data_IF_425537565459
#
_entry.id   IF_425537565459
#
_cell.length_a   1.000
_cell.length_b   1.000
_cell.length_c   1.000
_cell.angle_alpha   90.00
_cell.angle_beta   90.00
_cell.angle_gamma   90.00
#
_symmetry.space_group_name_H-M   'P 1'
#
loop_
_entity.id
_entity.type
_entity.pdbx_description
1 polymer ?
#
# COMPACT_ATOMS: atom_id res chain seq x y z
N UNK A 1 30.50 -20.67 -7.68
CA UNK A 1 29.93 -22.25 -8.62
C UNK A 1 28.70 -21.42 -8.56
N UNK A 2 27.86 -21.94 -9.39
CA UNK A 2 26.79 -21.96 -10.23
C UNK A 2 25.66 -22.35 -9.03
N UNK A 3 24.77 -21.13 -8.19
CA UNK A 3 23.38 -20.82 -7.67
C UNK A 3 22.30 -20.25 -8.98
N UNK A 4 21.79 -20.74 -9.85
CA UNK A 4 20.45 -21.64 -9.83
C UNK A 4 19.63 -20.77 -8.97
N UNK A 5 18.27 -20.18 -10.05
CA UNK A 5 17.45 -19.41 -9.39
C UNK A 5 16.02 -20.54 -8.98
N UNK A 6 15.93 -19.60 -7.64
CA UNK A 6 14.18 -20.17 -7.50
C UNK A 6 13.55 -18.88 -7.36
N UNK A 7 12.55 -19.17 -8.65
CA UNK A 7 11.37 -17.83 -8.85
C UNK A 7 10.27 -18.56 -8.98
N UNK A 8 9.58 -19.45 -7.92
CA UNK A 8 8.47 -19.63 -7.96
C UNK A 8 7.12 -18.90 -7.88
N UNK A 9 6.15 -18.47 -8.49
CA UNK A 9 5.19 -17.75 -8.71
C UNK A 9 4.08 -18.27 -7.61
N UNK A 10 3.74 -18.02 -6.86
CA UNK A 10 2.42 -18.21 -6.26
C UNK A 10 0.99 -17.68 -6.86
N UNK A 11 0.43 -18.71 -7.13
CA UNK A 11 -1.09 -17.99 -8.17
C UNK A 11 -1.83 -18.73 -7.16
N UNK A 12 -2.73 -17.44 -6.66
CA UNK A 12 -3.89 -18.14 -5.96
C UNK A 12 -4.75 -18.97 -6.38
N UNK A 13 -6.03 -20.02 -5.53
CA UNK A 13 -6.19 -20.95 -5.75
C UNK A 13 -7.44 -20.78 -6.53
N UNK A 14 -8.19 -20.04 -6.08
CA UNK A 14 -9.30 -19.65 -7.12
C UNK A 14 -9.39 -18.69 -8.29
N UNK A 15 -9.14 -19.41 -9.36
CA UNK A 15 -9.76 -19.17 -10.56
C UNK A 15 -10.21 -20.44 -11.51
N UNK A 16 -11.58 -20.10 -12.09
CA UNK A 16 -12.47 -21.19 -12.69
C UNK A 16 -11.43 -21.39 -13.77
N UNK A 17 -11.36 -22.61 -14.71
CA UNK A 17 -10.56 -23.13 -15.55
C UNK A 17 -11.52 -23.26 -16.80
N UNK A 18 -11.23 -22.02 -17.51
CA UNK A 18 -11.98 -22.29 -19.13
C UNK A 18 -11.52 -23.45 -20.31
N UNK A 19 -12.38 -24.30 -20.57
CA UNK A 19 -12.48 -25.59 -21.56
C UNK A 19 -11.63 -25.17 -22.98
N UNK A 20 -11.11 -24.98 -23.37
CA UNK A 20 -11.07 -25.00 -24.75
C UNK A 20 -10.90 -26.88 -25.58
N UNK A 21 -11.76 -26.91 -26.50
CA UNK A 21 -12.18 -28.45 -26.65
C UNK A 21 -10.95 -28.15 -27.96
N UNK A 22 -10.25 -29.17 -28.47
CA UNK A 22 -9.38 -29.17 -30.02
C UNK A 22 -9.35 -30.69 -30.18
N UNK A 23 -10.35 -30.61 -31.51
CA UNK A 23 -9.94 -31.88 -32.45
C UNK A 23 -10.84 -31.07 -33.51
N UNK A 24 -10.12 -31.10 -35.25
CA UNK A 24 -9.22 -31.54 -35.69
C UNK A 24 -8.51 -30.55 -36.46
N UNK A 25 -7.79 -30.76 -37.50
CA UNK A 25 -8.32 -31.03 -38.88
C UNK A 25 -7.24 -32.45 -39.26
N UNK A 26 -7.81 -33.03 -40.53
CA UNK A 26 -6.74 -34.41 -41.24
C UNK A 26 -5.89 -34.29 -42.04
N UNK A 27 -5.58 -35.16 -42.54
CA UNK A 27 -4.58 -34.97 -43.49
C UNK A 27 -4.44 -35.31 -45.17
N UNK A 28 -3.87 -35.58 -45.95
CA UNK A 28 -4.04 -35.56 -47.64
C UNK A 28 -3.58 -34.13 -48.01
N UNK A 29 -2.83 -33.64 -49.53
CA UNK A 29 -1.91 -34.98 -49.92
C UNK A 29 -1.15 -33.79 -51.34
N UNK A 30 0.16 -34.07 -51.56
CA UNK A 30 0.91 -35.19 -51.74
C UNK A 30 2.41 -34.85 -52.66
N UNK A 31 3.78 -35.68 -52.15
CA UNK A 31 4.79 -35.19 -53.68
C UNK A 31 5.35 -33.96 -53.24
N UNK A 32 6.60 -33.97 -54.15
CA UNK A 32 7.56 -34.92 -54.58
C UNK A 32 9.00 -34.39 -54.78
N UNK A 33 10.04 -35.14 -54.92
CA UNK A 33 11.54 -35.13 -54.88
C UNK A 33 12.49 -34.05 -53.92
N UNK A 34 13.62 -34.65 -54.21
CA UNK A 34 14.85 -35.36 -54.90
C UNK A 34 15.99 -35.16 -53.74
N UNK A 35 16.62 -36.45 -54.25
CA UNK A 35 18.00 -36.38 -53.52
C UNK A 35 19.40 -35.32 -53.67
N UNK A 36 20.12 -35.57 -53.39
CA UNK A 36 21.60 -35.96 -52.85
C UNK A 36 22.18 -35.26 -52.22
N UNK A 37 23.75 -35.68 -51.76
CA UNK A 37 23.99 -37.08 -50.72
C UNK A 37 25.97 -36.09 -50.21
N UNK A 38 25.78 -37.19 -49.62
CA UNK A 38 27.70 -37.48 -49.05
C UNK A 38 28.25 -35.67 -48.59
N UNK A 39 29.42 -35.72 -47.96
CA UNK A 39 30.53 -37.10 -47.80
C UNK A 39 31.50 -36.59 -46.36
N UNK A 40 32.05 -37.27 -46.48
CA UNK A 40 32.57 -37.37 -44.94
C UNK A 40 33.78 -36.22 -44.19
N UNK A 41 34.76 -35.92 -43.33
CA UNK A 41 36.17 -36.23 -42.95
C UNK A 41 36.17 -36.19 -41.18
N UNK A 42 36.82 -37.26 -40.78
CA UNK A 42 37.17 -37.64 -39.27
C UNK A 42 38.73 -36.61 -39.07
N UNK A 43 38.61 -35.96 -38.30
CA UNK A 43 39.76 -36.59 -37.44
C UNK A 43 39.53 -36.70 -35.67
N UNK A 44 40.40 -38.01 -35.23
CA UNK A 44 40.62 -38.15 -33.80
C UNK A 44 41.85 -38.26 -33.31
N UNK A 45 42.10 -38.00 -31.94
CA UNK A 45 43.41 -38.63 -30.82
C UNK A 45 43.15 -38.11 -29.30
N UNK A 46 43.51 -39.19 -28.37
CA UNK A 46 43.27 -39.06 -27.15
C UNK A 46 44.48 -38.58 -26.28
N UNK A 47 44.82 -38.03 -25.48
CA UNK A 47 46.13 -38.09 -24.72
C UNK A 47 45.69 -37.19 -23.25
N UNK A 48 46.19 -37.94 -22.11
CA UNK A 48 46.04 -38.01 -20.96
C UNK A 48 47.36 -38.41 -20.08
N UNK A 49 47.93 -38.08 -18.40
CA UNK A 49 48.81 -37.48 -18.12
C UNK A 49 49.78 -38.19 -17.09
N UNK A 50 51.28 -37.41 -16.43
CA UNK A 50 51.77 -37.75 -15.35
C UNK A 50 53.01 -37.22 -14.91
N UNK A 51 53.28 -37.16 -14.10
CA UNK A 51 54.62 -36.32 -13.81
C UNK A 51 55.72 -37.25 -12.79
N UNK A 52 57.22 -37.31 -13.14
CA UNK A 52 57.91 -36.61 -11.84
C UNK A 52 59.15 -36.14 -12.14
N UNK A 53 60.02 -35.69 -11.25
CA UNK A 53 59.98 -35.33 -10.17
C UNK A 53 61.74 -34.93 -9.33
N UNK A 54 61.90 -34.00 -8.45
CA UNK A 54 63.20 -34.44 -7.58
C UNK A 54 64.35 -33.72 -8.63
N UNK A 55 65.66 -33.03 -7.39
CA UNK A 55 65.97 -32.92 -6.11
C UNK A 55 67.74 -32.18 -6.04
N UNK A 56 68.30 -31.52 -5.74
CA UNK A 56 67.86 -31.00 -3.91
C UNK A 56 69.39 -30.25 -3.63
N UNK A 57 69.47 -29.11 -2.86
CA UNK A 57 70.17 -28.08 -2.22
C UNK A 57 71.21 -26.92 -2.44
N UNK A 58 71.35 -25.75 -2.18
CA UNK A 58 72.00 -25.90 -0.93
C UNK A 58 72.53 -24.77 -0.38
N UNK A 59 72.33 -24.70 0.86
CA UNK A 59 72.94 -23.50 1.85
C UNK A 59 73.77 -21.99 1.69
N UNK A 60 73.93 -21.26 2.56
CA UNK A 60 73.22 -20.22 3.81
C UNK A 60 72.91 -18.47 3.82
N UNK A 61 73.60 -17.97 5.16
CA UNK A 61 72.38 -17.27 5.73
C UNK A 61 72.81 -15.93 6.08
N UNK A 62 72.11 -15.06 6.80
CA UNK A 62 72.00 -13.96 7.62
C UNK A 62 71.39 -12.45 6.96
N UNK A 63 70.91 -11.85 8.08
CA UNK A 63 70.52 -10.81 8.30
C UNK A 63 69.18 -10.55 9.46
N UNK A 64 69.16 -10.10 10.32
CA UNK A 64 67.84 -9.72 11.16
C UNK A 64 67.67 -8.17 11.97
N UNK A 65 66.51 -7.88 11.33
CA UNK A 65 66.17 -6.65 11.77
C UNK A 65 64.53 -6.71 11.74
N UNK A 66 64.27 -6.09 12.88
CA UNK A 66 62.39 -5.81 13.44
C UNK A 66 61.70 -5.35 12.53
N UNK A 67 61.21 -5.87 11.26
CA UNK A 67 60.55 -4.83 10.67
C UNK A 67 58.63 -5.27 11.23
N UNK A 68 58.23 -4.22 11.16
CA UNK A 68 56.47 -3.91 12.07
C UNK A 68 55.58 -4.57 11.43
N UNK A 69 54.55 -5.42 12.24
CA UNK A 69 53.87 -6.29 11.57
C UNK A 69 52.67 -5.25 11.01
N UNK A 70 52.66 -4.38 10.15
CA UNK A 70 51.83 -3.81 9.22
C UNK A 70 50.56 -4.41 8.87
N UNK A 71 49.87 -4.79 9.56
CA UNK A 71 48.19 -5.74 9.61
C UNK A 71 47.67 -5.08 8.61
N UNK A 72 47.60 -5.74 7.54
CA UNK A 72 47.16 -5.88 5.94
C UNK A 72 45.24 -4.86 6.19
N UNK A 73 44.70 -3.84 6.02
CA UNK A 73 43.45 -3.59 6.39
C UNK A 73 42.67 -5.06 6.21
N UNK A 74 42.77 -5.61 5.23
CA UNK A 74 42.16 -6.33 4.42
C UNK A 74 41.85 -7.64 5.26
N UNK A 75 42.89 -8.14 5.88
CA UNK A 75 43.44 -8.69 7.32
C UNK A 75 42.13 -8.45 8.90
N UNK A 76 42.37 -7.32 8.77
CA UNK A 76 41.46 -6.69 9.83
C UNK A 76 39.75 -6.86 9.89
N UNK A 77 39.46 -6.18 8.32
CA UNK A 77 38.22 -6.42 7.73
C UNK A 77 37.62 -8.07 7.89
N UNK A 78 39.01 -9.01 7.55
CA UNK A 78 38.11 -10.69 7.83
C UNK A 78 37.99 -11.19 9.17
N UNK A 79 38.92 -10.62 9.98
CA UNK A 79 38.64 -10.35 11.80
C UNK A 79 37.47 -10.26 11.93
N UNK A 80 37.53 -8.68 11.51
CA UNK A 80 35.83 -8.66 12.50
C UNK A 80 34.54 -9.17 11.59
N UNK A 81 34.97 -9.74 10.57
CA UNK A 81 33.87 -10.72 9.95
C UNK A 81 33.47 -11.78 10.65
N UNK A 82 35.00 -12.60 10.81
CA UNK A 82 34.67 -13.62 11.57
C UNK A 82 34.43 -13.62 12.77
N UNK A 83 34.71 -12.95 13.45
CA UNK A 83 34.11 -12.14 14.43
C UNK A 83 32.58 -12.06 14.83
N UNK A 84 31.82 -11.22 13.83
CA UNK A 84 30.64 -10.42 13.68
C UNK A 84 29.59 -12.31 13.15
N UNK A 85 30.43 -13.10 12.07
CA UNK A 85 29.86 -14.79 11.89
C UNK A 85 30.08 -15.37 13.38
N UNK A 86 30.88 -15.06 14.18
CA UNK A 86 30.61 -16.26 15.39
C UNK A 86 29.27 -15.24 16.15
N UNK A 87 29.33 -14.25 16.76
CA UNK A 87 28.69 -13.15 17.39
C UNK A 87 26.86 -14.13 16.80
N UNK A 88 26.12 -13.41 15.60
CA UNK A 88 25.65 -13.95 14.98
C UNK A 88 25.26 -15.57 14.96
N UNK A 89 26.23 -16.40 14.87
CA UNK A 89 26.12 -17.98 15.13
C UNK A 89 25.62 -18.21 16.71
N UNK A 90 26.33 -17.54 17.55
CA UNK A 90 26.19 -17.39 18.82
C UNK A 90 25.00 -17.18 19.14
N UNK A 91 24.27 -15.99 18.59
CA UNK A 91 22.70 -15.74 19.03
C UNK A 91 22.04 -16.19 18.32
N UNK A 92 22.13 -17.30 16.99
CA UNK A 92 21.10 -17.92 16.44
C UNK A 92 21.07 -19.09 17.04
N UNK A 93 21.92 -19.78 17.81
CA UNK A 93 22.10 -20.78 18.58
C UNK A 93 21.32 -20.78 20.09
N UNK A 94 21.18 -19.43 20.80
CA UNK A 94 20.14 -18.25 21.37
C UNK A 94 19.21 -19.09 21.09
N UNK A 95 19.11 -18.08 20.27
CA UNK A 95 17.30 -18.28 19.72
C UNK A 95 17.19 -19.69 19.47
N UNK A 96 17.70 -20.41 19.29
CA UNK A 96 17.74 -22.27 19.00
C UNK A 96 17.00 -22.69 20.30
N UNK A 97 18.01 -22.26 21.05
CA UNK A 97 17.99 -22.96 22.60
C UNK A 97 16.46 -22.35 23.15
N UNK A 98 16.16 -21.19 22.85
CA UNK A 98 14.89 -20.42 23.57
C UNK A 98 13.75 -21.33 22.95
N UNK A 99 13.62 -21.16 21.51
CA UNK A 99 12.60 -21.87 20.74
C UNK A 99 11.91 -23.30 21.22
N UNK A 100 13.25 -23.99 21.32
CA UNK A 100 13.30 -25.38 21.92
C UNK A 100 12.90 -25.90 23.33
N UNK A 101 13.22 -24.81 23.71
CA UNK A 101 12.70 -24.50 25.16
C UNK A 101 11.44 -24.41 25.55
N UNK A 102 10.45 -23.64 24.47
CA UNK A 102 9.47 -23.00 24.40
C UNK A 102 8.54 -24.41 23.99
N UNK A 103 8.97 -25.38 23.01
CA UNK A 103 8.68 -26.46 22.37
C UNK A 103 8.60 -27.32 23.77
N UNK A 104 10.08 -27.61 24.29
CA UNK A 104 10.41 -28.71 25.49
C UNK A 104 9.38 -28.62 26.87
N UNK A 105 9.03 -27.04 27.00
CA UNK A 105 8.52 -26.64 28.13
C UNK A 105 7.32 -27.51 28.90
N UNK A 106 7.17 -28.59 29.68
CA UNK A 106 5.63 -28.72 29.96
C UNK A 106 4.91 -27.74 29.78
N UNK A 107 3.34 -27.96 29.54
CA UNK A 107 2.54 -27.26 29.67
C UNK A 107 1.93 -26.58 31.02
N UNK A 108 2.25 -26.71 32.33
CA UNK A 108 1.96 -26.38 33.25
C UNK A 108 2.49 -24.67 33.68
N UNK A 109 3.99 -24.75 33.47
CA UNK A 109 4.21 -23.23 33.43
C UNK A 109 3.04 -22.17 33.06
N UNK A 110 2.68 -22.24 32.02
CA UNK A 110 1.46 -21.85 31.74
C UNK A 110 0.20 -21.70 32.40
N UNK A 111 0.17 -22.44 32.94
CA UNK A 111 -1.24 -22.54 34.26
C UNK A 111 -1.11 -21.65 35.27
N UNK A 112 -0.10 -21.96 35.63
CA UNK A 112 0.80 -21.05 37.01
C UNK A 112 0.73 -19.39 36.07
N UNK A 113 1.37 -18.96 35.25
CA UNK A 113 1.04 -17.59 34.81
C UNK A 113 -0.10 -16.86 34.84
N UNK A 114 -1.03 -17.97 33.83
CA UNK A 114 -2.31 -17.28 33.72
C UNK A 114 -3.13 -17.33 35.39
N UNK A 115 -3.04 -18.32 36.23
CA UNK A 115 -3.66 -18.21 37.70
C UNK A 115 -2.88 -17.29 38.32
N UNK A 116 -1.37 -16.26 38.07
CA UNK A 116 -0.70 -15.49 38.39
C UNK A 116 -1.61 -14.32 38.09
N UNK A 117 -1.91 -14.21 36.56
CA UNK A 117 -2.61 -13.17 36.23
C UNK A 117 -4.52 -12.74 37.07
N UNK A 118 -4.97 -14.10 36.89
CA UNK A 118 -6.32 -14.62 37.58
C UNK A 118 -6.59 -13.95 38.95
N UNK A 119 -5.23 -14.41 40.05
CA UNK A 119 -5.70 -13.52 41.00
C UNK A 119 -4.73 -12.23 40.93
N UNK A 120 -4.03 -11.41 40.15
CA UNK A 120 -4.06 -10.53 40.19
C UNK A 120 -5.20 -8.99 39.48
N UNK A 121 -5.83 -9.64 38.78
CA UNK A 121 -7.02 -8.81 38.10
C UNK A 121 -8.30 -9.37 39.25
N UNK A 122 -8.20 -10.31 39.94
CA UNK A 122 -9.21 -10.31 41.02
C UNK A 122 -9.21 -9.45 42.53
N UNK A 123 -7.54 -9.06 42.39
CA UNK A 123 -7.18 -8.29 43.64
C UNK A 123 -7.31 -6.44 43.56
N UNK A 124 -7.36 -6.43 41.81
CA UNK A 124 -7.44 -4.62 40.84
C UNK A 124 -8.72 -4.33 41.07
N UNK A 125 -10.02 -5.69 40.91
CA UNK A 125 -11.27 -5.37 41.29
C UNK A 125 -11.80 -6.31 42.30
N UNK A 126 -11.90 -6.06 43.49
CA UNK A 126 -12.54 -6.72 44.72
C UNK A 126 -14.37 -6.75 44.78
N UNK A 127 -15.19 -7.72 44.00
CA UNK A 127 -16.09 -7.68 44.18
C UNK A 127 -16.65 -8.09 45.70
N UNK A 128 -17.34 -7.57 46.17
CA UNK A 128 -17.66 -7.78 47.80
C UNK A 128 -18.49 -9.24 47.74
N UNK A 129 -17.57 -9.74 49.03
CA UNK A 129 -17.83 -11.10 49.29
C UNK A 129 -19.27 -11.84 49.19
N UNK A 130 -19.60 -12.40 48.09
CA UNK A 130 -20.80 -13.66 47.92
C UNK A 130 -20.63 -14.31 49.03
N UNK A 131 -21.45 -14.48 49.71
CA UNK A 131 -21.94 -15.97 50.70
C UNK A 131 -22.02 -16.96 49.88
N UNK A 132 -21.16 -18.07 49.81
CA UNK A 132 -20.99 -19.05 49.32
C UNK A 132 -21.87 -20.00 50.01
N UNK A 133 -23.12 -20.44 49.79
CA UNK A 133 -24.05 -21.57 49.98
C UNK A 133 -22.90 -22.57 49.91
N UNK A 134 -23.64 -23.41 51.56
CA UNK A 134 -22.92 -24.78 51.64
C UNK A 134 -23.06 -25.35 50.45
N UNK A 135 -21.84 -26.53 50.08
CA UNK A 135 -21.54 -27.04 48.78
C UNK A 135 -22.37 -28.35 48.92
N UNK A 136 -23.40 -29.01 48.69
CA UNK A 136 -23.83 -30.04 48.66
C UNK A 136 -23.46 -31.25 48.70
N UNK A 137 -23.13 -32.25 49.47
CA UNK A 137 -22.51 -33.17 49.36
C UNK A 137 -22.11 -33.94 48.15
N UNK A 138 -20.87 -34.63 48.29
CA UNK A 138 -20.40 -35.24 46.53
C UNK A 138 -21.44 -36.39 46.35
N UNK A 139 -22.24 -36.85 47.67
CA UNK A 139 -23.27 -38.11 47.02
C UNK A 139 -24.19 -37.41 46.10
N UNK A 140 -24.75 -36.38 46.70
CA UNK A 140 -26.06 -35.61 45.91
C UNK A 140 -25.45 -35.17 44.23
N UNK A 141 -24.25 -35.05 44.07
CA UNK A 141 -23.30 -34.34 42.67
C UNK A 141 -23.68 -35.87 42.29
N UNK A 142 -23.04 -36.47 42.70
CA UNK A 142 -23.12 -38.45 41.77
C UNK A 142 -24.01 -38.92 41.16
N UNK A 143 -24.83 -38.48 42.06
CA UNK A 143 -26.76 -39.14 41.85
C UNK A 143 -27.12 -38.08 40.18
N UNK A 144 -26.52 -37.44 39.99
CA UNK A 144 -27.16 -36.56 38.70
C UNK A 144 -26.34 -36.96 37.40
N UNK A 145 -25.54 -37.91 37.55
CA UNK A 145 -25.20 -38.46 36.83
C UNK A 145 -25.38 -40.23 36.16
N UNK A 146 -26.93 -40.69 37.56
CA UNK A 146 -27.14 -41.84 36.86
C UNK A 146 -28.50 -41.59 35.65
N UNK A 147 -28.62 -42.82 34.82
CA UNK A 147 -29.74 -41.96 33.65
C UNK A 147 -31.08 -42.62 34.14
N UNK A 148 -31.68 -43.09 35.50
CA UNK A 148 -32.78 -43.16 35.98
C UNK A 148 -32.66 -42.87 37.45
N UNK A 149 -31.96 -41.79 37.85
CA UNK A 149 -32.06 -40.76 38.99
C UNK A 149 -33.21 -39.27 38.71
N UNK A 150 -34.02 -38.93 39.29
CA UNK A 150 -34.99 -38.13 39.23
C UNK A 150 -34.51 -36.73 39.65
N UNK A 151 -34.70 -35.86 39.23
CA UNK A 151 -33.60 -34.86 38.98
C UNK A 151 -34.22 -34.15 40.42
N UNK A 152 -32.68 -33.52 41.07
CA UNK A 152 -33.55 -33.10 42.54
C UNK A 152 -33.15 -31.69 42.08
N UNK A 153 -34.48 -31.46 41.86
CA UNK A 153 -34.75 -29.63 42.45
C UNK A 153 -34.09 -29.23 43.40
N UNK A 154 -33.12 -28.67 43.73
CA UNK A 154 -32.64 -27.67 44.42
C UNK A 154 -33.01 -26.73 44.70
N UNK A 155 -33.60 -26.07 45.79
CA UNK A 155 -34.51 -24.91 45.90
C UNK A 155 -33.36 -23.53 45.14
N UNK A 156 -33.70 -23.60 44.15
CA UNK A 156 -33.23 -22.33 43.11
C UNK A 156 -33.63 -20.89 44.61
N UNK A 157 -32.79 -19.89 45.09
CA UNK A 157 -32.75 -18.98 45.63
C UNK A 157 -33.51 -18.22 44.14
N UNK A 158 -34.96 -17.13 45.02
CA UNK A 158 -35.28 -16.64 43.73
C UNK A 158 -34.00 -15.43 43.25
N UNK A 159 -33.83 -15.85 41.50
CA UNK A 159 -32.90 -15.47 40.76
C UNK A 159 -32.95 -13.27 41.20
N UNK A 160 -32.16 -13.19 42.11
CA UNK A 160 -31.49 -11.47 41.97
C UNK A 160 -31.69 -10.91 40.37
N UNK A 161 -32.99 -10.25 40.05
CA UNK A 161 -33.17 -9.97 38.67
C UNK A 161 -32.41 -9.16 38.24
N UNK A 162 -31.31 -9.25 37.34
CA UNK A 162 -30.39 -7.99 37.40
C UNK A 162 -31.17 -6.85 36.87
N UNK A 163 -30.96 -5.63 37.61
CA UNK A 163 -31.78 -4.43 37.26
C UNK A 163 -31.28 -4.30 36.08
N UNK A 164 -30.59 -4.96 35.29
CA UNK A 164 -30.39 -4.26 34.16
C UNK A 164 -30.62 -5.86 33.17
N UNK A 165 -31.15 -6.09 32.02
CA UNK A 165 -31.92 -7.07 31.22
C UNK A 165 -29.98 -7.05 31.00
N UNK A 166 -30.05 -8.35 30.28
CA UNK A 166 -28.73 -8.88 29.95
C UNK A 166 -28.16 -8.45 28.18
N UNK A 167 -27.38 -7.47 28.03
CA UNK A 167 -27.02 -6.51 26.61
C UNK A 167 -27.59 -7.71 25.30
N UNK A 168 -28.85 -7.26 24.67
CA UNK A 168 -29.35 -8.27 23.49
C UNK A 168 -28.07 -7.56 22.43
N UNK A 169 -28.22 -9.29 21.47
CA UNK A 169 -27.34 -8.82 20.51
C UNK A 169 -28.17 -8.16 19.09
N UNK A 170 -29.58 -7.70 19.34
CA UNK A 170 -30.12 -7.32 18.25
C UNK A 170 -30.15 -6.30 18.15
N UNK A 171 -30.24 -5.46 16.63
CA UNK A 171 -29.33 -3.92 16.17
C UNK A 171 -30.06 -3.06 16.98
N UNK A 172 -29.90 -2.22 17.70
CA UNK A 172 -30.14 -0.85 18.40
C UNK A 172 -30.66 0.08 17.60
N UNK A 173 -31.89 0.13 17.67
CA UNK A 173 -32.55 1.12 16.83
C UNK A 173 -32.39 2.55 16.95
N UNK A 174 -31.85 3.20 16.06
CA UNK A 174 -30.60 4.73 16.50
C UNK A 174 -31.84 5.46 15.89
N UNK A 175 -32.55 6.73 16.68
CA UNK A 175 -33.02 8.12 16.53
C UNK A 175 -32.27 8.71 15.09
N UNK A 176 -30.71 9.06 15.13
CA UNK A 176 -30.40 9.12 13.78
C UNK A 176 -29.52 8.32 13.45
N UNK A 177 -29.48 7.44 12.50
CA UNK A 177 -28.41 6.61 12.09
C UNK A 177 -27.56 6.93 10.61
N UNK A 178 -27.59 8.77 10.29
CA UNK A 178 -26.73 8.99 9.42
C UNK A 178 -25.57 9.40 9.86
N UNK A 179 -24.98 9.92 11.64
CA UNK A 179 -23.58 9.51 11.75
C UNK A 179 -22.77 8.38 11.84
N UNK A 180 -23.94 7.72 12.07
CA UNK A 180 -22.93 6.16 12.13
C UNK A 180 -22.90 5.44 10.24
N UNK A 181 -23.85 6.01 9.82
CA UNK A 181 -22.96 5.93 8.07
C UNK A 181 -21.97 6.65 8.03
N UNK A 182 -22.26 7.92 8.40
CA UNK A 182 -21.05 8.86 7.86
C UNK A 182 -19.70 8.65 8.40
N UNK A 183 -19.70 7.21 9.35
CA UNK A 183 -18.54 7.15 10.19
C UNK A 183 -17.16 6.50 9.38
N UNK A 184 -18.07 5.42 8.06
CA UNK A 184 -17.23 4.58 6.95
C UNK A 184 -16.72 5.69 5.88
N UNK A 185 -17.00 6.60 5.30
CA UNK A 185 -16.50 7.18 4.65
C UNK A 185 -16.37 8.86 4.54
N UNK A 186 -15.24 9.48 4.07
CA UNK A 186 -14.77 10.72 4.17
C UNK A 186 -16.05 11.85 3.45
N UNK A 187 -16.60 11.07 2.29
CA UNK A 187 -17.38 12.11 1.54
C UNK A 187 -18.88 12.30 1.62
N UNK A 188 -19.53 13.64 1.55
CA UNK A 188 -20.53 13.92 1.34
C UNK A 188 -21.30 13.75 0.56
N UNK A 189 -23.18 13.33 0.50
CA UNK A 189 -23.76 12.49 -0.62
C UNK A 189 -25.00 13.12 -0.25
N UNK A 190 -25.59 14.19 -1.63
CA UNK A 190 -26.75 14.83 -1.61
C UNK A 190 -27.29 13.50 -2.67
N UNK A 191 -28.78 13.62 -2.67
CA UNK A 191 -29.81 12.36 -3.12
C UNK A 191 -31.14 13.00 -3.91
N UNK A 192 -31.22 13.36 -5.32
CA UNK A 192 -32.70 13.73 -5.72
C UNK A 192 -33.21 12.55 -6.35
N UNK A 193 -34.63 11.94 -5.65
CA UNK A 193 -35.07 10.98 -6.25
C UNK A 193 -36.73 11.52 -6.54
N UNK A 194 -36.72 11.10 -8.46
CA UNK A 194 -37.55 11.24 -9.33
C UNK A 194 -38.20 9.52 -9.74
N UNK A 195 -39.28 10.10 -10.14
CA UNK A 195 -39.85 8.92 -10.43
C UNK A 195 -40.27 8.76 -12.19
N UNK A 196 -39.92 8.29 -13.08
CA UNK A 196 -40.31 8.30 -14.31
C UNK A 196 -41.79 8.11 -14.60
N UNK A 197 -42.07 8.32 -16.11
CA UNK A 197 -43.46 8.44 -16.24
C UNK A 197 -43.81 7.06 -16.25
N UNK A 198 -43.40 5.81 -16.61
CA UNK A 198 -43.27 4.38 -16.63
C UNK A 198 -43.17 4.32 -14.94
N UNK A 199 -44.52 3.44 -14.62
CA UNK A 199 -44.80 3.76 -12.74
C UNK A 199 -43.99 2.42 -12.03
N UNK A 200 -42.48 2.53 -12.74
CA UNK A 200 -41.59 1.50 -12.13
C UNK A 200 -40.02 1.74 -12.05
N UNK A 201 -40.07 2.51 -12.92
CA UNK A 201 -38.14 3.58 -12.84
C UNK A 201 -38.35 4.64 -11.67
N UNK A 202 -37.33 4.25 -11.13
CA UNK A 202 -37.12 5.49 -9.89
C UNK A 202 -35.47 6.27 -10.74
N UNK A 203 -35.72 7.26 -10.62
CA UNK A 203 -34.12 7.45 -10.76
C UNK A 203 -33.69 8.40 -10.56
N UNK A 204 -32.60 8.19 -9.44
CA UNK A 204 -31.84 8.72 -8.57
C UNK A 204 -30.80 9.36 -9.26
N UNK A 205 -30.66 10.91 -8.53
CA UNK A 205 -29.86 11.84 -8.86
C UNK A 205 -28.80 12.16 -7.70
N UNK A 206 -27.31 11.51 -7.77
CA UNK A 206 -26.40 11.14 -7.05
C UNK A 206 -25.41 12.17 -7.19
N UNK A 207 -25.10 13.41 -5.97
CA UNK A 207 -23.96 13.94 -5.62
C UNK A 207 -23.13 14.00 -4.41
N UNK A 208 -21.43 13.09 -5.37
CA UNK A 208 -20.82 13.37 -4.05
C UNK A 208 -20.03 14.09 -4.07
N UNK A 209 -19.18 14.25 -2.65
CA UNK A 209 -18.42 15.85 -2.40
C UNK A 209 -17.57 15.26 -1.54
N UNK A 210 -15.93 15.49 -1.57
CA UNK A 210 -14.69 15.15 -0.65
C UNK A 210 -14.91 16.09 0.43
N UNK A 211 -14.22 15.75 1.06
CA UNK A 211 -13.52 16.89 2.20
C UNK A 211 -12.73 18.23 1.57
N UNK A 212 -13.41 19.05 1.98
CA UNK A 212 -13.23 20.14 1.43
C UNK A 212 -13.34 20.81 0.28
N UNK A 213 -14.55 20.03 -0.60
CA UNK A 213 -15.14 19.79 -2.04
C UNK A 213 -13.67 19.90 -3.19
N UNK A 214 -12.83 19.04 -2.59
CA UNK A 214 -11.96 19.14 -3.65
C UNK A 214 -12.05 18.46 -4.86
N UNK A 215 -12.76 16.82 -4.49
CA UNK A 215 -13.54 15.89 -5.51
C UNK A 215 -15.08 16.16 -5.79
N UNK A 216 -15.33 16.41 -7.05
CA UNK A 216 -16.91 16.23 -6.81
C UNK A 216 -17.35 15.24 -8.08
N UNK A 217 -18.26 14.49 -7.95
CA UNK A 217 -18.53 13.32 -9.18
C UNK A 217 -20.52 13.98 -8.92
N UNK A 218 -21.10 13.58 -10.03
CA UNK A 218 -22.69 13.66 -9.86
C UNK A 218 -22.66 12.11 -10.90
N UNK A 219 -23.53 11.65 -9.91
CA UNK A 219 -24.36 10.72 -11.19
C UNK A 219 -25.52 10.26 -11.11
N UNK A 220 -26.42 9.99 -12.42
CA UNK A 220 -27.57 9.22 -12.18
C UNK A 220 -28.14 8.09 -12.68
N UNK A 221 -28.32 6.94 -11.64
CA UNK A 221 -29.23 5.95 -12.09
C UNK A 221 -30.89 5.44 -12.22
N UNK A 222 -31.07 4.96 -13.06
CA UNK A 222 -32.38 4.44 -13.05
C UNK A 222 -32.94 2.78 -12.27
N UNK A 223 -33.32 2.89 -11.58
CA UNK A 223 -33.72 1.85 -10.55
C UNK A 223 -34.73 1.53 -10.74
N UNK A 224 -34.90 0.21 -11.39
CA UNK A 224 -36.50 -0.43 -11.35
C UNK A 224 -37.06 -1.42 -10.05
N UNK A 225 -38.34 -0.63 -10.02
CA UNK A 225 -38.67 -0.32 -8.20
C UNK A 225 -39.30 -1.91 -8.09
N UNK A 226 -39.16 -2.87 -9.65
CA UNK A 226 -40.34 -4.53 -9.33
C UNK A 226 -38.99 -5.34 -9.42
N UNK A 227 -37.73 -4.80 -9.82
CA UNK A 227 -36.66 -6.01 -9.49
C UNK A 227 -35.47 -6.15 -8.66
N UNK A 228 -35.70 -4.52 -8.22
CA UNK A 228 -34.33 -3.88 -7.51
C UNK A 228 -33.20 -3.62 -7.94
N UNK A 229 -33.12 -4.01 -9.10
CA UNK A 229 -31.87 -3.90 -10.48
C UNK A 229 -31.63 -1.79 -11.54
N UNK A 230 -30.37 -1.97 -11.56
CA UNK A 230 -29.58 -0.64 -11.76
C UNK A 230 -30.25 -1.04 -13.40
N UNK A 231 -30.97 -0.36 -14.12
CA UNK A 231 -31.51 -0.92 -15.40
C UNK A 231 -30.20 0.23 -16.18
N UNK A 232 -29.52 1.96 -15.67
CA UNK A 232 -29.17 2.27 -16.39
C UNK A 232 -28.02 3.23 -15.36
N UNK A 233 -26.89 3.82 -15.54
CA UNK A 233 -26.03 4.66 -14.51
C UNK A 233 -25.35 5.71 -15.80
N UNK A 234 -25.43 6.99 -15.52
CA UNK A 234 -24.30 7.99 -16.22
C UNK A 234 -24.04 8.77 -15.44
N UNK A 235 -22.79 9.56 -15.85
CA UNK A 235 -21.53 9.68 -14.71
C UNK A 235 -21.78 11.61 -15.52
N UNK A 236 -22.80 12.13 -15.37
CA UNK A 236 -23.07 13.51 -15.16
C UNK A 236 -21.85 14.66 -15.22
N UNK A 237 -21.05 14.84 -14.27
CA UNK A 237 -20.61 15.63 -13.77
C UNK A 237 -19.04 14.62 -12.95
N UNK A 238 -17.61 15.61 -13.12
CA UNK A 238 -16.73 15.45 -12.49
C UNK A 238 -15.49 16.17 -12.63
N UNK A 239 -14.53 16.63 -11.41
CA UNK A 239 -14.17 17.07 -11.39
C UNK A 239 -13.03 17.29 -12.60
N UNK A 240 -12.48 18.29 -13.06
CA UNK A 240 -11.98 18.27 -14.60
C UNK A 240 -10.35 17.72 -14.02
N UNK A 241 -9.89 18.29 -13.37
CA UNK A 241 -8.18 17.67 -12.94
C UNK A 241 -8.35 16.36 -12.66
N UNK A 242 -9.65 15.35 -12.23
CA UNK A 242 -9.70 13.51 -12.25
C UNK A 242 -9.97 13.18 -13.60
N UNK A 243 -10.74 14.03 -14.44
CA UNK A 243 -11.15 13.09 -15.70
C UNK A 243 -10.51 12.37 -16.18
N UNK A 244 -8.89 12.66 -16.27
CA UNK A 244 -7.89 11.77 -17.35
C UNK A 244 -7.23 10.50 -16.61
N UNK A 245 -7.11 10.61 -15.38
CA UNK A 245 -7.09 9.54 -14.35
C UNK A 245 -8.23 8.23 -14.36
N UNK A 246 -9.13 8.74 -13.42
CA UNK A 246 -10.79 8.22 -12.85
C UNK A 246 -11.73 8.19 -13.99
N UNK A 247 -11.62 9.26 -14.79
CA UNK A 247 -12.65 9.40 -15.80
C UNK A 247 -13.15 8.36 -16.94
N UNK A 248 -12.09 7.76 -16.78
CA UNK A 248 -12.00 6.68 -17.72
C UNK A 248 -12.47 5.10 -17.04
N UNK A 249 -12.02 5.11 -16.42
CA UNK A 249 -12.99 3.78 -15.09
C UNK A 249 -14.04 4.00 -14.91
N UNK A 250 -14.60 5.17 -14.45
CA UNK A 250 -16.16 5.09 -13.78
C UNK A 250 -17.00 4.97 -15.26
N UNK A 251 -16.58 5.87 -16.22
CA UNK A 251 -17.09 5.71 -17.36
C UNK A 251 -17.66 4.10 -17.75
N UNK A 252 -16.57 3.25 -18.01
CA UNK A 252 -16.40 2.12 -17.93
C UNK A 252 -17.29 0.92 -16.87
N UNK A 253 -17.42 1.17 -15.67
CA UNK A 253 -17.99 1.02 -14.77
C UNK A 253 -19.38 1.39 -15.01
N UNK A 254 -19.80 2.41 -15.32
CA UNK A 254 -20.99 3.32 -15.42
C UNK A 254 -21.85 2.48 -16.78
N UNK A 255 -21.17 2.24 -17.49
CA UNK A 255 -21.50 1.13 -18.98
C UNK A 255 -22.03 -0.15 -18.35
N UNK A 256 -21.38 -0.50 -17.66
CA UNK A 256 -21.61 -1.97 -16.94
C UNK A 256 -22.78 -1.75 -15.87
N UNK A 257 -23.06 -0.42 -15.51
CA UNK A 257 -23.97 -0.50 -14.06
C UNK A 257 -24.10 -0.48 -13.30
N UNK A 258 -21.91 -0.54 -12.91
CA UNK A 258 -21.89 -0.95 -11.46
C UNK A 258 -21.92 0.19 -10.93
N UNK A 259 -22.57 0.63 -9.60
CA UNK A 259 -22.68 1.74 -8.99
C UNK A 259 -21.59 1.58 -7.92
N UNK A 260 -21.21 0.08 -7.57
CA UNK A 260 -20.26 0.31 -6.31
C UNK A 260 -18.88 0.32 -6.53
N UNK A 261 -18.72 -0.01 -7.74
CA UNK A 261 -16.85 0.33 -8.46
C UNK A 261 -17.05 1.71 -8.45
N UNK A 262 -17.99 2.60 -9.52
CA UNK A 262 -17.87 4.26 -9.28
C UNK A 262 -17.40 4.89 -7.97
N UNK A 263 -18.80 4.04 -7.38
CA UNK A 263 -18.11 5.04 -5.55
C UNK A 263 -17.07 4.75 -5.20
N UNK A 264 -16.77 3.60 -4.89
CA UNK A 264 -15.20 3.12 -4.09
C UNK A 264 -14.30 3.64 -5.12
N UNK A 265 -14.09 3.41 -6.29
CA UNK A 265 -12.52 3.35 -7.31
C UNK A 265 -12.84 5.40 -6.98
N UNK A 266 -13.64 6.40 -7.23
CA UNK A 266 -13.64 7.44 -6.57
C UNK A 266 -13.30 7.93 -5.47
N UNK A 267 -13.56 7.57 -4.28
CA UNK A 267 -13.16 7.41 -2.97
C UNK A 267 -11.57 7.05 -2.86
N UNK A 268 -11.09 5.62 -3.29
CA UNK A 268 -9.77 5.29 -3.02
C UNK A 268 -9.02 6.15 -4.25
N UNK A 269 -9.46 6.79 -5.23
CA UNK A 269 -8.86 7.45 -5.93
C UNK A 269 -8.34 8.77 -5.45
N UNK A 270 -9.21 9.56 -4.75
CA UNK A 270 -9.22 10.75 -3.96
C UNK A 270 -8.37 10.71 -2.82
N UNK A 271 -8.39 9.20 -2.17
CA UNK A 271 -6.89 9.34 -0.83
C UNK A 271 -6.10 9.14 -1.53
N UNK A 272 -5.15 8.85 -2.60
CA UNK A 272 -4.49 8.41 -3.16
C UNK A 272 -3.92 9.95 -3.65
N UNK A 273 -4.93 10.45 -4.63
CA UNK A 273 -4.92 11.60 -5.14
C UNK A 273 -4.15 13.27 -4.47
N UNK A 274 -4.70 12.92 -2.73
CA UNK A 274 -4.67 13.90 -1.97
C UNK A 274 -2.78 13.64 -0.95
N UNK A 275 -2.96 12.82 -0.54
CA UNK A 275 -1.83 11.68 -0.75
C UNK A 275 -0.40 12.48 -1.15
N UNK A 276 -0.94 12.36 -3.03
CA UNK A 276 0.21 12.57 -3.66
C UNK A 276 0.47 14.30 -3.97
N UNK A 277 -0.87 14.73 -3.82
CA UNK A 277 -0.84 16.26 -3.66
C UNK A 277 0.10 16.97 -2.61
N UNK A 278 0.05 15.85 -1.17
CA UNK A 278 0.64 16.81 -0.37
C UNK A 278 2.42 16.20 -0.61
N UNK A 279 2.57 14.87 -1.37
CA UNK A 279 4.09 14.91 -1.50
C UNK A 279 4.58 16.01 -2.90
N UNK A 280 4.01 16.42 -3.68
CA UNK A 280 4.24 17.36 -4.64
C UNK A 280 4.29 18.69 -3.59
N UNK A 281 3.46 18.99 -2.59
CA UNK A 281 3.21 20.60 -1.91
C UNK A 281 4.88 20.40 -1.53
N UNK A 282 5.42 19.34 -0.64
CA UNK A 282 6.36 19.44 0.05
C UNK A 282 7.73 20.09 -0.58
N UNK A 283 7.88 19.06 -2.11
CA UNK A 283 8.42 19.27 -2.36
C UNK A 283 8.49 20.26 -3.18
N UNK A 284 7.67 21.38 -3.74
CA UNK A 284 7.19 22.89 -4.01
C UNK A 284 8.48 23.34 -3.11
N UNK A 285 7.96 23.26 -1.52
CA UNK A 285 8.63 24.06 -0.60
C UNK A 285 10.13 23.48 -0.29
N UNK A 286 10.49 22.22 -0.54
CA UNK A 286 12.09 22.19 -0.26
C UNK A 286 12.60 22.58 -1.62
N UNK A 287 12.26 22.54 -2.57
CA UNK A 287 12.93 22.07 -3.75
C UNK A 287 11.87 23.54 -5.18
N UNK A 288 11.85 24.65 -4.70
CA UNK A 288 11.59 25.85 -5.24
C UNK A 288 12.24 25.79 -6.38
N UNK A 289 13.41 26.08 -6.25
CA UNK A 289 14.59 26.62 -7.23
C UNK A 289 15.22 25.41 -8.25
N UNK A 290 14.46 24.33 -8.25
CA UNK A 290 14.81 23.41 -9.45
C UNK A 290 13.28 22.93 -10.46
N UNK A 291 12.56 23.83 -9.12
CA UNK A 291 11.09 23.41 -9.75
C UNK A 291 10.55 24.37 -10.45
N UNK A 292 11.53 24.72 -11.50
CA UNK A 292 10.66 25.78 -12.55
C UNK A 292 9.30 25.51 -13.27
N UNK A 293 8.17 25.96 -12.56
CA UNK A 293 6.86 25.60 -13.16
C UNK A 293 6.39 26.48 -14.42
N UNK A 294 7.33 26.24 -15.07
CA UNK A 294 7.14 27.17 -16.93
C UNK A 294 5.24 26.26 -17.48
N UNK A 295 4.95 25.43 -17.09
CA UNK A 295 3.37 25.01 -17.83
C UNK A 295 2.27 25.83 -17.16
N UNK A 296 2.77 26.52 -16.02
CA UNK A 296 1.83 27.20 -14.92
C UNK A 296 1.58 28.86 -15.87
N UNK A 297 2.82 29.16 -16.01
CA UNK A 297 3.14 30.83 -16.59
C UNK A 297 2.59 31.23 -18.28
N UNK A 298 2.51 29.49 -18.63
CA UNK A 298 2.10 29.98 -20.34
C UNK A 298 0.38 30.84 -20.65
N UNK A 299 -0.15 29.81 -19.58
CA UNK A 299 -1.82 30.50 -19.42
C UNK A 299 -1.88 31.54 -18.55
N UNK A 300 -1.10 32.14 -17.61
CA UNK A 300 -1.12 33.33 -16.77
C UNK A 300 -1.18 34.82 -17.59
N UNK A 301 -0.02 34.23 -18.52
CA UNK A 301 0.49 35.37 -19.27
C UNK A 301 -0.23 35.92 -20.28
N UNK A 302 -1.36 34.70 -20.94
CA UNK A 302 -2.50 35.38 -21.97
C UNK A 302 -3.49 36.35 -21.29
N UNK A 303 -3.68 35.42 -20.14
CA UNK A 303 -5.04 36.22 -19.30
C UNK A 303 -4.53 38.19 -18.60
N UNK A 304 -3.62 38.27 -18.61
CA UNK A 304 -3.27 39.52 -18.70
C UNK A 304 -2.77 40.26 -19.34
N UNK A 305 -2.87 39.77 -21.51
CA UNK A 305 -2.67 41.04 -21.65
C UNK A 305 -3.97 41.33 -22.47
N UNK A 306 -5.39 40.40 -21.82
CA UNK A 306 -6.55 41.18 -22.16
C UNK A 306 -7.51 42.15 -21.90
N UNK A 307 -6.59 42.55 -20.54
CA UNK A 307 -7.27 43.28 -19.69
C UNK A 307 -6.71 45.43 -19.74
N UNK A 308 -6.87 45.28 -21.27
CA UNK A 308 -6.18 46.27 -21.14
C UNK A 308 -6.59 47.40 -22.49
N UNK A 309 -8.04 47.10 -22.63
CA UNK A 309 -8.85 48.34 -23.43
C UNK A 309 -9.59 49.35 -22.36
N UNK A 310 -9.38 50.46 -22.82
CA UNK A 310 -10.40 51.17 -21.98
C UNK A 310 -12.03 52.00 -22.20
N UNK A 311 -12.81 52.53 -21.37
CA UNK A 311 -13.96 52.21 -21.52
C UNK A 311 -14.43 52.86 -20.24
N UNK A 312 -15.29 54.01 -20.25
CA UNK A 312 -15.35 54.59 -18.63
C UNK A 312 -16.47 55.14 -17.96
N UNK A 313 -16.87 54.81 -16.79
CA UNK A 313 -17.81 55.18 -16.20
C UNK A 313 -19.17 54.67 -15.58
N UNK A 314 -19.36 54.33 -14.82
CA UNK A 314 -20.35 54.98 -13.82
C UNK A 314 -20.24 54.09 -12.64
N UNK A 315 -20.56 54.68 -11.86
CA UNK A 315 -20.22 54.46 -10.21
C UNK A 315 -21.68 54.63 -8.96
N UNK A 316 -21.69 53.81 -8.44
CA UNK A 316 -22.20 53.40 -7.33
C UNK A 316 -21.80 52.70 -6.26
N UNK A 317 -21.66 52.81 -4.77
CA UNK A 317 -20.98 51.93 -3.90
C UNK A 317 -22.33 50.97 -3.31
N UNK A 318 -21.78 50.08 -3.22
CA UNK A 318 -22.58 49.11 -2.20
C UNK A 318 -21.20 47.87 -1.58
N UNK A 319 -21.75 48.24 0.33
CA UNK A 319 -20.47 47.07 1.13
C UNK A 319 -21.50 45.46 0.82
N UNK A 320 -20.81 44.86 1.11
CA UNK A 320 -20.92 43.46 1.70
C UNK A 320 -19.46 43.15 2.50
N UNK A 321 -19.05 43.04 3.76
CA UNK A 321 -17.79 42.37 4.30
C UNK A 321 -18.58 40.80 4.14
N UNK A 322 -17.47 40.21 3.97
CA UNK A 322 -17.74 38.61 4.87
C UNK A 322 -16.56 38.28 4.78
N UNK A 323 -16.67 38.01 6.14
CA UNK A 323 -14.96 37.77 7.28
C UNK A 323 -14.58 36.35 6.98
N UNK A 324 -13.53 36.40 7.12
CA UNK A 324 -13.01 34.88 6.85
C UNK A 324 -12.58 33.90 7.96
N UNK A 325 -13.52 33.54 8.44
CA UNK A 325 -14.00 32.43 9.62
C UNK A 325 -13.33 31.13 8.74
N UNK A 326 -11.57 30.67 8.94
CA UNK A 326 -11.33 29.74 8.66
C UNK A 326 -11.60 28.60 10.16
N UNK A 327 -12.34 27.87 9.96
CA UNK A 327 -12.42 26.67 10.52
C UNK A 327 -11.69 25.98 10.36
N UNK A 328 -10.93 25.39 11.69
CA UNK A 328 -9.71 24.23 12.00
C UNK A 328 -10.48 22.81 13.00
N UNK A 329 -11.56 22.54 11.10
CA UNK A 329 -11.85 21.06 11.28
C UNK A 329 -10.58 19.94 11.94
N UNK A 330 -10.78 19.69 13.15
CA UNK A 330 -10.18 18.33 13.52
C UNK A 330 -10.86 17.40 12.98
N UNK A 331 -9.92 16.34 11.82
CA UNK A 331 -10.83 14.98 11.71
C UNK A 331 -10.24 14.16 12.37
N UNK A 332 -10.51 13.27 13.22
CA UNK A 332 -10.53 12.27 14.31
C UNK A 332 -9.92 11.08 14.00
N UNK A 333 -8.45 10.93 14.30
CA UNK A 333 -7.96 9.19 13.63
C UNK A 333 -7.15 9.30 12.53
N UNK A 334 -6.09 8.94 13.03
CA UNK A 334 -4.83 7.89 12.38
C UNK A 334 -3.40 8.11 13.36
N UNK A 335 -3.11 8.20 14.39
CA UNK A 335 -2.22 8.30 15.14
C UNK A 335 -1.10 6.69 15.57
N UNK A 336 -0.78 6.21 14.16
CA UNK A 336 -0.12 5.11 14.01
C UNK A 336 1.34 4.94 12.89
N UNK A 337 1.62 6.47 12.98
CA UNK A 337 2.93 6.41 12.22
C UNK A 337 3.98 8.39 12.39
N UNK A 338 5.21 8.17 12.95
CA UNK A 338 5.83 9.15 12.64
C UNK A 338 5.96 10.57 13.05
N UNK A 339 6.60 10.81 13.97
CA UNK A 339 6.74 12.41 14.37
C UNK A 339 7.39 13.15 13.64
N UNK A 340 7.00 13.41 12.22
CA UNK A 340 7.50 14.81 11.29
C UNK A 340 7.11 16.14 11.93
N UNK A 341 8.03 16.98 12.70
CA UNK A 341 8.04 18.10 12.63
C UNK A 341 8.19 18.89 12.19
N UNK A 342 7.86 19.94 12.27
CA UNK A 342 7.72 21.07 11.27
C UNK A 342 7.03 21.27 9.53
N UNK A 343 5.84 21.61 9.38
CA UNK A 343 4.83 21.48 8.98
C UNK A 343 3.49 22.24 9.16
N UNK A 344 3.14 23.36 8.77
CA UNK A 344 1.52 23.95 8.76
C UNK A 344 0.87 22.93 7.60
N UNK A 345 0.08 23.44 8.18
CA UNK A 345 -0.85 22.14 7.27
C UNK A 345 -1.04 22.71 5.93
N UNK A 346 -1.11 21.42 4.90
CA UNK A 346 -0.79 21.69 3.31
C UNK A 346 -2.10 22.62 2.91
N UNK A 347 -2.39 23.75 2.62
CA UNK A 347 -3.22 24.92 2.62
C UNK A 347 -3.96 24.29 0.98
N UNK A 348 -5.17 24.67 1.15
CA UNK A 348 -6.34 24.38 -0.05
C UNK A 348 -5.88 24.50 -1.75
N UNK A 349 -5.39 25.92 -1.60
CA UNK A 349 -4.58 26.26 -2.86
C UNK A 349 -3.38 25.63 -2.86
N UNK A 350 -2.37 24.91 -2.23
CA UNK A 350 -1.04 24.78 -2.71
C UNK A 350 -2.28 22.41 -2.99
N UNK A 351 -2.74 22.07 -2.07
CA UNK A 351 -3.47 20.83 -2.87
C UNK A 351 -4.14 21.09 -3.75
N UNK A 352 -4.47 22.18 -4.22
CA UNK A 352 -5.09 21.81 -5.70
C UNK A 352 -3.91 22.63 -7.08
N UNK A 353 -3.12 22.97 -6.45
CA UNK A 353 -1.55 23.01 -7.55
C UNK A 353 -0.93 21.28 -7.63
N UNK A 354 -0.91 20.61 -6.98
CA UNK A 354 -1.03 18.98 -6.82
C UNK A 354 -2.24 18.98 -8.22
N UNK A 355 -3.57 18.30 -7.57
CA UNK A 355 -4.46 17.55 -7.89
C UNK A 355 -4.83 17.14 -9.46
N UNK A 356 -4.82 16.50 -9.50
CA UNK A 356 -4.28 15.95 -11.27
C UNK A 356 -3.48 15.94 -12.03
N UNK A 357 -2.18 16.20 -11.42
CA UNK A 357 -0.98 16.29 -12.15
C UNK A 357 0.10 15.17 -12.36
N UNK A 358 0.40 14.96 -13.43
CA UNK A 358 0.72 13.28 -13.47
C UNK A 358 2.04 13.40 -13.40
N UNK A 359 2.66 14.69 -12.84
CA UNK A 359 4.18 14.49 -12.70
C UNK A 359 4.94 15.83 -12.41
N UNK A 360 6.09 15.98 -11.48
CA UNK A 360 6.77 17.10 -11.43
C UNK A 360 8.16 16.53 -12.25
N UNK A 361 8.81 17.77 -12.55
CA UNK A 361 10.28 17.81 -13.71
C UNK A 361 11.18 18.95 -12.43
N UNK A 362 12.47 18.02 -11.92
CA UNK A 362 13.48 18.90 -11.72
C UNK A 362 14.39 19.35 -12.46
N UNK A 363 14.83 20.43 -12.53
CA UNK A 363 15.57 20.85 -13.45
C UNK A 363 16.83 21.57 -13.11
N UNK A 364 17.67 21.38 -13.57
CA UNK A 364 19.15 22.41 -13.44
C UNK A 364 19.53 22.42 -15.21
N UNK A 365 20.57 22.91 -15.40
CA UNK A 365 21.24 23.79 -16.56
C UNK A 365 21.35 22.17 -17.53
N UNK A 366 22.19 21.16 -16.90
CA UNK A 366 22.16 19.79 -17.21
C UNK A 366 21.64 18.18 -17.11
N UNK A 367 21.00 18.98 -15.83
CA UNK A 367 20.36 17.31 -15.70
C UNK A 367 18.55 17.59 -15.31
N UNK A 368 17.98 16.85 -15.73
CA UNK A 368 16.77 16.44 -15.73
C UNK A 368 16.10 15.59 -15.00
N UNK A 369 15.21 15.38 -13.49
CA UNK A 369 14.59 14.53 -12.99
C UNK A 369 12.96 14.62 -13.22
N UNK A 370 12.64 13.96 -13.85
CA UNK A 370 11.19 13.86 -13.48
C UNK A 370 10.78 12.63 -13.05
N UNK A 371 10.06 12.75 -11.94
CA UNK A 371 9.00 12.03 -10.96
C UNK A 371 7.84 12.01 -11.58
N UNK A 372 7.27 10.90 -12.36
CA UNK A 372 5.74 10.58 -12.63
C UNK A 372 5.03 9.91 -11.48
N UNK A 373 3.55 10.23 -11.25
CA UNK A 373 2.91 9.34 -10.27
C UNK A 373 1.77 8.99 -10.80
N UNK A 374 1.36 8.05 -11.15
CA UNK A 374 -0.06 7.55 -11.65
C UNK A 374 -0.84 6.84 -11.03
N UNK A 375 -1.92 7.29 -10.79
CA UNK A 375 -3.46 6.47 -9.99
C UNK A 375 -3.64 5.09 -10.82
N UNK A 376 -3.85 4.00 -11.16
CA UNK A 376 -4.02 2.88 -11.91
C UNK A 376 -5.37 2.20 -11.39
N UNK A 377 -6.31 1.46 -11.57
CA UNK A 377 -7.21 0.83 -10.71
C UNK A 377 -7.22 -0.43 -11.40
N UNK A 378 -7.81 -1.69 -10.68
CA UNK A 378 -7.84 -2.87 -10.20
C UNK A 378 -9.72 -3.49 -11.02
N UNK A 379 -9.55 -4.74 -11.24
CA UNK A 379 -11.50 -5.05 -11.11
C UNK A 379 -11.89 -4.79 -9.75
N UNK A 380 -11.74 -4.25 -9.01
CA UNK A 380 -12.80 -3.99 -7.91
C UNK A 380 -13.17 -2.17 -8.00
N UNK A 381 -12.06 -1.50 -8.81
CA UNK A 381 -12.30 -0.37 -8.42
C UNK A 381 -10.86 0.06 -7.69
N UNK A 382 -10.46 -0.70 -6.74
CA UNK A 382 -9.10 -0.04 -5.66
C UNK A 382 -8.33 0.19 -6.15
N UNK A 383 -7.53 2.02 -6.31
CA UNK A 383 -6.94 2.44 -6.86
C UNK A 383 -5.61 2.33 -6.15
N UNK A 384 -4.61 1.56 -7.51
CA UNK A 384 -3.47 1.45 -7.17
C UNK A 384 -2.57 2.95 -7.45
N UNK A 385 -0.95 3.09 -6.50
CA UNK A 385 -0.37 4.08 -6.49
C UNK A 385 0.59 4.07 -7.70
N UNK A 386 1.40 4.05 -9.00
CA UNK A 386 2.15 3.52 -9.75
C UNK A 386 3.40 4.84 -10.00
N UNK A 387 4.82 5.04 -9.52
CA UNK A 387 5.46 5.58 -9.41
C UNK A 387 6.86 5.34 -9.93
N UNK A 388 7.22 6.37 -10.81
CA UNK A 388 8.29 6.06 -11.91
C UNK A 388 9.10 7.07 -12.16
N UNK A 389 10.58 6.92 -12.33
CA UNK A 389 11.30 8.11 -12.49
C UNK A 389 12.29 8.06 -13.72
N UNK A 390 12.59 9.11 -14.47
CA UNK A 390 13.29 9.38 -15.81
C UNK A 390 14.41 10.23 -15.26
N UNK A 391 15.22 9.67 -15.92
CA UNK A 391 17.14 11.12 -15.58
C UNK A 391 17.09 11.36 -17.40
N UNK A 392 17.47 12.63 -17.60
CA UNK A 392 18.61 12.87 -18.50
C UNK A 392 19.55 13.35 -17.71
N UNK A 393 20.53 13.08 -18.24
CA UNK A 393 21.95 13.24 -17.95
C UNK A 393 23.22 14.21 -18.98
N UNK A 394 23.74 14.58 -18.72
CA UNK A 394 24.96 14.85 -20.26
C UNK A 394 25.71 14.24 -20.74
N UNK A 395 25.90 13.84 -21.82
CA UNK A 395 26.01 12.65 -23.14
C UNK A 395 27.63 12.71 -22.27
N UNK A 396 28.33 13.61 -21.81
CA UNK A 396 29.85 12.89 -21.15
C UNK A 396 29.61 12.02 -19.68
N UNK A 397 28.59 12.42 -18.85
CA UNK A 397 28.47 11.83 -17.90
C UNK A 397 27.98 10.21 -18.17
N UNK A 398 27.30 10.04 -19.19
CA UNK A 398 26.52 8.74 -19.99
C UNK A 398 27.69 8.01 -20.23
N UNK A 399 29.13 8.56 -20.92
CA UNK A 399 29.95 8.34 -21.88
C UNK A 399 30.79 8.14 -20.93
N UNK A 400 30.89 8.70 -19.54
CA UNK A 400 31.84 8.27 -18.12
C UNK A 400 31.49 6.60 -17.51
N UNK A 401 30.15 6.39 -17.83
CA UNK A 401 29.67 5.49 -17.22
C UNK A 401 30.10 4.04 -16.84
N UNK A 402 31.29 3.61 -17.58
CA UNK A 402 31.74 2.67 -17.19
C UNK A 402 30.63 1.26 -17.23
N UNK A 403 30.02 1.65 -15.95
CA UNK A 403 29.22 0.25 -15.07
C UNK A 403 28.06 0.43 -15.25
N UNK A 404 27.64 1.38 -16.59
CA UNK A 404 26.23 1.16 -16.60
C UNK A 404 25.02 1.66 -15.15
N UNK A 405 25.51 2.09 -14.39
CA UNK A 405 25.30 2.98 -13.17
C UNK A 405 23.99 3.93 -13.86
N UNK A 406 23.85 4.37 -14.26
CA UNK A 406 22.74 5.80 -14.50
C UNK A 406 21.32 4.83 -15.38
N UNK A 407 21.73 3.69 -15.65
CA UNK A 407 20.71 2.77 -16.35
C UNK A 407 19.79 2.23 -14.97
N UNK A 408 20.66 2.04 -13.56
CA UNK A 408 19.99 1.21 -12.70
C UNK A 408 19.34 2.77 -11.73
N UNK A 409 19.07 3.62 -12.08
CA UNK A 409 18.47 4.80 -11.21
C UNK A 409 17.13 4.64 -11.02
N UNK A 410 16.51 4.06 -11.64
CA UNK A 410 15.03 3.48 -11.37
C UNK A 410 14.75 2.48 -10.25
N UNK A 411 15.36 1.27 -10.47
CA UNK A 411 15.72 0.20 -10.03
C UNK A 411 16.03 1.02 -8.05
N UNK A 412 16.70 1.92 -8.30
CA UNK A 412 17.24 2.74 -7.17
C UNK A 412 16.45 3.55 -6.11
N UNK A 413 15.98 3.78 -7.07
CA UNK A 413 14.57 4.89 -7.13
C UNK A 413 13.40 3.54 -6.05
N UNK A 414 12.91 2.66 -6.68
CA UNK A 414 11.98 1.65 -6.29
C UNK A 414 12.05 1.02 -5.18
N UNK A 415 13.52 1.05 -4.84
CA UNK A 415 13.70 0.50 -3.68
C UNK A 415 13.72 1.82 -2.32
N UNK A 416 14.36 2.74 -2.93
CA UNK A 416 14.13 4.07 -1.52
C UNK A 416 12.93 4.44 -1.73
N UNK A 417 11.75 3.99 -2.12
CA UNK A 417 10.14 4.82 -2.16
C UNK A 417 10.11 2.86 -1.15
N UNK A 418 10.49 1.52 -1.37
CA UNK A 418 10.06 0.53 -0.61
C UNK A 418 10.44 0.82 0.65
N UNK A 419 12.18 1.37 1.33
CA UNK A 419 12.69 1.67 2.54
C UNK A 419 11.95 2.66 3.03
N UNK A 420 12.13 3.82 2.66
CA UNK A 420 11.64 5.40 3.01
C UNK A 420 10.58 6.22 2.43
N UNK A 421 9.92 5.58 2.00
CA UNK A 421 8.29 5.86 1.23
C UNK A 421 8.84 7.39 0.01
N UNK A 422 7.71 7.40 -0.63
CA UNK A 422 8.25 8.60 -2.23
C UNK A 422 8.95 10.09 -1.65
N UNK A 423 8.64 10.45 -0.69
CA UNK A 423 9.09 11.88 -0.03
C UNK A 423 10.70 11.64 0.09
N UNK A 424 11.04 10.89 0.51
CA UNK A 424 12.33 10.80 1.00
C UNK A 424 13.04 10.10 0.12
N UNK A 425 12.46 8.98 -1.10
CA UNK A 425 13.04 8.74 -1.89
C UNK A 425 13.40 9.91 -2.84
N UNK A 426 12.48 11.13 -3.37
CA UNK A 426 12.26 11.94 -4.19
C UNK A 426 13.84 12.67 -3.36
N UNK A 427 13.84 13.34 -2.17
CA UNK A 427 14.60 13.86 -1.83
C UNK A 427 15.91 13.56 -1.80
N UNK A 428 16.43 12.30 -1.42
CA UNK A 428 17.32 11.15 -1.54
C UNK A 428 17.82 11.67 -3.27
N UNK A 429 17.43 11.28 -4.03
CA UNK A 429 17.43 11.35 -5.62
C UNK A 429 17.90 12.82 -6.11
N UNK A 430 17.25 13.71 -5.60
CA UNK A 430 17.72 15.44 -5.97
C UNK A 430 18.48 15.99 -5.26
N UNK A 431 18.91 15.58 -4.12
CA UNK A 431 20.39 15.42 -3.48
C UNK A 431 21.76 14.64 -4.02
N UNK A 432 21.29 13.45 -4.53
CA UNK A 432 22.60 12.98 -5.47
C UNK A 432 22.18 13.42 -6.85
N UNK A 433 21.58 13.99 -7.55
CA UNK A 433 21.27 14.65 -9.09
C UNK A 433 21.35 16.10 -8.98
N UNK A 434 21.52 16.71 -7.72
CA UNK A 434 21.38 18.16 -8.27
C UNK A 434 22.29 18.73 -7.35
N UNK A 435 23.59 18.00 -6.45
CA UNK A 435 24.67 18.47 -5.56
C UNK A 435 25.83 19.57 -6.49
#
# INVERSE_FOLDING_TARGET
MKNKSFGQRLSSPFKPRESQLRSEPSASDTEAGTAESTQNREVHVQGSPRIPEKDVAEQRPVLAFPMKVEVDPRQRQMELLKKQLRELQEEVKQYEREVERSRSAPRDEEEEDISSLITLVNKANPLPPVKQPEAPPLSSLLSAFLPLAKPINLPTPPPDEPEKPLPSHEPIELDDPLPYLQLFTSFSYDSEMGVTGDARGQVHTVNMHSPASLLHLGFQMTADSATQTVSKLEVLSLSPWASHELGAYIKQRAAENDVSAVCWATESYYDLAVKRANCWARCYKGFSRLLNDSTASKTAEASRKAKHGKGPQQAVPSSSNFEEEAEEVSGIGHELAGKEQDGHPVSKAELMRGLGRESIVFRSKEVLFKVAWRIQFDWTGEAESVVNVGVALPGVWREADDRGSFKKIPATFDRLVEEMGVFEAIKTMVGLLFT
#
